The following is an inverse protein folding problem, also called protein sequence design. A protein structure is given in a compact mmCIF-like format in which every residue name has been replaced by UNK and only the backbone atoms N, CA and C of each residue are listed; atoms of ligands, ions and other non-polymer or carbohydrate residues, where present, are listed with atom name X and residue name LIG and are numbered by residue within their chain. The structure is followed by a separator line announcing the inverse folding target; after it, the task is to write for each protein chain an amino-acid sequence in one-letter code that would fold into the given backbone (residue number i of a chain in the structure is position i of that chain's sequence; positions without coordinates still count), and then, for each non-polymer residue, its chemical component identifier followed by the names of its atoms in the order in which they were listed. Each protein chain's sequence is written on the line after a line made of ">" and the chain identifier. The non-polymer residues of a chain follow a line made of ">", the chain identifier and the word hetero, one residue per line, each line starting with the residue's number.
data_IF_606180621952
#
_entry.id   IF_606180621952
#
_cell.length_a   1.000
_cell.length_b   1.000
_cell.length_c   1.000
_cell.angle_alpha   90.00
_cell.angle_beta   90.00
_cell.angle_gamma   90.00
#
_symmetry.space_group_name_H-M   'P 1'
#
loop_
_entity.id
_entity.type
_entity.pdbx_description
1 polymer ?
#
# COMPACT_ATOMS: atom_id res chain seq x y z
N UNK A 1 -17.87 16.56 -8.08
CA UNK A 1 -16.43 16.31 -8.96
C UNK A 1 -15.94 15.66 -8.12
N UNK A 2 -15.13 14.74 -9.07
CA UNK A 2 -13.94 13.49 -8.83
C UNK A 2 -13.14 14.19 -8.76
N UNK A 3 -11.85 14.50 -7.94
CA UNK A 3 -11.10 15.21 -7.89
C UNK A 3 -10.42 14.20 -8.86
N UNK A 4 -9.55 14.30 -9.56
CA UNK A 4 -8.46 13.53 -10.80
C UNK A 4 -7.70 13.49 -10.12
N UNK A 5 -6.66 12.46 -8.95
CA UNK A 5 -5.67 11.80 -8.29
C UNK A 5 -5.02 11.20 -9.14
N UNK A 6 -5.53 11.13 -10.60
CA UNK A 6 -4.36 10.23 -11.75
C UNK A 6 -3.54 11.78 -11.92
N UNK A 7 -3.94 12.67 -12.00
CA UNK A 7 -3.06 13.93 -12.53
C UNK A 7 -2.32 14.32 -11.68
N UNK A 8 -2.92 14.79 -10.37
CA UNK A 8 -2.14 15.05 -9.22
C UNK A 8 -0.97 14.12 -8.81
N UNK A 9 -1.41 12.86 -8.68
CA UNK A 9 0.21 11.67 -8.69
C UNK A 9 1.07 11.90 -9.81
N UNK A 10 0.56 11.97 -11.06
CA UNK A 10 1.55 12.21 -12.68
C UNK A 10 2.05 13.52 -12.53
N UNK A 11 1.57 14.71 -11.87
CA UNK A 11 2.32 15.72 -11.65
C UNK A 11 3.04 15.81 -10.74
N UNK A 12 3.10 14.75 -9.40
CA UNK A 12 3.84 14.68 -8.16
C UNK A 12 5.35 13.89 -9.01
N UNK A 13 5.49 12.92 -10.07
CA UNK A 13 5.97 11.90 -10.68
C UNK A 13 6.95 12.52 -11.75
N UNK A 14 6.61 13.69 -12.27
CA UNK A 14 7.02 14.88 -12.90
C UNK A 14 7.62 15.56 -12.07
N UNK A 15 7.65 16.24 -11.47
CA UNK A 15 7.90 16.81 -10.41
C UNK A 15 9.55 16.25 -10.06
N UNK A 16 9.03 14.43 -9.61
CA UNK A 16 10.46 13.76 -9.28
C UNK A 16 11.23 13.49 -10.80
N UNK A 17 10.53 13.85 -11.63
CA UNK A 17 11.60 13.05 -12.77
C UNK A 17 11.63 14.91 -13.85
N UNK A 18 11.43 15.54 -13.67
CA UNK A 18 11.69 16.84 -14.76
C UNK A 18 13.43 17.21 -14.83
N UNK A 19 14.06 16.30 -16.02
CA UNK A 19 15.21 16.36 -16.31
C UNK A 19 15.27 17.86 -17.41
N UNK A 20 14.15 18.72 -17.30
CA UNK A 20 14.35 19.30 -18.48
C UNK A 20 14.49 21.11 -18.23
N UNK A 21 14.97 21.06 -16.94
CA UNK A 21 15.69 22.22 -16.41
C UNK A 21 17.16 22.09 -15.96
N UNK A 22 18.00 21.00 -15.71
CA UNK A 22 19.23 20.45 -15.73
C UNK A 22 20.12 20.34 -16.61
N UNK A 23 21.41 20.68 -16.17
CA UNK A 23 22.12 20.48 -17.56
C UNK A 23 22.64 18.95 -17.66
N UNK A 24 23.09 18.57 -18.83
CA UNK A 24 23.18 17.23 -19.51
C UNK A 24 24.00 16.18 -18.65
N UNK A 25 24.93 16.50 -17.63
CA UNK A 25 25.27 15.94 -16.91
C UNK A 25 24.93 15.01 -15.39
N UNK A 26 24.65 13.87 -15.62
CA UNK A 26 23.73 13.07 -14.29
C UNK A 26 24.39 13.62 -12.79
N UNK A 27 25.75 13.95 -13.00
CA UNK A 27 26.25 14.08 -11.62
C UNK A 27 26.30 15.15 -10.86
N UNK A 28 25.65 16.24 -12.30
CA UNK A 28 25.46 17.64 -11.09
C UNK A 28 24.59 17.90 -10.17
N UNK A 29 23.31 17.25 -10.67
CA UNK A 29 21.84 16.93 -9.98
C UNK A 29 22.34 16.30 -8.22
N UNK A 30 23.14 15.00 -8.45
CA UNK A 30 23.53 14.41 -6.75
C UNK A 30 24.63 15.45 -5.94
N UNK A 31 25.46 16.54 -7.15
CA UNK A 31 26.24 17.77 -6.68
C UNK A 31 25.57 18.35 -5.91
N UNK A 32 24.75 19.35 -6.35
CA UNK A 32 23.84 20.12 -6.16
C UNK A 32 23.15 19.88 -4.78
N UNK A 33 22.56 18.38 -4.99
CA UNK A 33 21.67 18.21 -3.67
C UNK A 33 22.67 18.26 -2.51
N UNK A 34 23.57 17.31 -2.58
CA UNK A 34 24.71 17.34 -1.95
C UNK A 34 25.40 18.94 -0.86
N UNK A 35 25.48 19.64 -2.15
CA UNK A 35 25.97 21.43 -1.39
C UNK A 35 24.78 21.56 -0.69
N UNK A 36 23.27 21.44 -1.21
CA UNK A 36 22.28 22.07 -0.78
C UNK A 36 22.30 21.74 0.72
N UNK A 37 22.30 20.29 1.06
CA UNK A 37 22.90 19.34 2.38
C UNK A 37 23.22 20.18 3.16
N UNK A 38 24.77 20.37 2.89
CA UNK A 38 25.83 21.13 3.43
C UNK A 38 25.65 22.65 3.89
N UNK A 39 25.02 22.98 2.77
CA UNK A 39 24.98 24.71 3.32
C UNK A 39 24.02 25.19 3.82
N UNK A 40 23.22 24.23 4.34
CA UNK A 40 21.77 24.39 4.76
C UNK A 40 21.93 23.47 6.46
N UNK A 41 23.33 23.53 6.83
CA UNK A 41 23.95 22.78 8.12
C UNK A 41 24.16 24.65 8.45
N UNK A 42 24.07 24.24 10.29
CA UNK A 42 24.97 25.43 11.33
C UNK A 42 26.30 25.44 10.92
N UNK A 43 26.92 24.63 10.52
CA UNK A 43 28.21 24.48 10.66
C UNK A 43 28.47 25.03 9.27
N UNK A 44 29.77 25.65 8.99
CA UNK A 44 30.46 26.36 7.82
C UNK A 44 31.35 25.53 7.15
N UNK A 45 30.97 25.48 5.76
CA UNK A 45 31.78 24.37 5.04
C UNK A 45 32.94 24.72 4.64
N UNK A 46 33.78 23.79 4.46
CA UNK A 46 35.26 24.11 3.42
C UNK A 46 34.82 23.64 2.05
N UNK A 47 35.77 24.42 0.94
CA UNK A 47 35.17 23.72 -0.21
C UNK A 47 36.16 21.69 -0.63
N UNK A 48 36.56 21.96 0.69
CA UNK A 48 37.57 20.01 0.70
C UNK A 48 36.27 19.43 1.05
N UNK A 49 35.13 20.50 2.28
CA UNK A 49 34.32 19.31 2.50
C UNK A 49 33.18 18.81 1.58
N UNK A 50 33.03 19.57 1.12
CA UNK A 50 32.22 19.76 -0.34
C UNK A 50 33.01 18.70 -1.40
N UNK A 51 33.85 18.49 -1.92
CA UNK A 51 34.44 18.00 -2.76
C UNK A 51 34.62 16.39 -2.03
N UNK A 52 34.80 16.28 -1.18
CA UNK A 52 34.36 15.16 -0.24
C UNK A 52 33.39 14.64 0.15
N UNK A 53 32.44 15.14 0.25
CA UNK A 53 30.78 14.84 0.50
C UNK A 53 30.43 14.70 -0.86
N UNK A 54 30.70 15.42 -1.61
CA UNK A 54 30.15 15.09 -2.97
C UNK A 54 30.75 13.83 -4.06
N UNK A 55 31.94 13.45 -4.14
CA UNK A 55 32.58 12.60 -4.58
C UNK A 55 32.24 10.93 -3.30
N UNK A 56 31.73 11.06 -1.96
CA UNK A 56 31.16 10.19 -1.35
C UNK A 56 29.61 10.04 -1.75
N UNK A 57 28.92 11.04 -2.13
CA UNK A 57 27.67 10.98 -2.77
C UNK A 57 27.72 9.99 -4.01
N UNK A 58 28.51 10.66 -5.09
CA UNK A 58 29.06 9.78 -6.05
C UNK A 58 28.91 8.31 -6.01
N UNK A 59 30.50 7.97 -5.17
CA UNK A 59 30.53 7.26 -5.06
C UNK A 59 29.27 5.60 -4.80
N UNK A 60 28.73 5.96 -3.81
CA UNK A 60 27.44 5.55 -3.17
C UNK A 60 25.93 5.04 -4.19
N UNK A 61 25.78 6.35 -4.91
CA UNK A 61 24.62 5.84 -6.03
C UNK A 61 25.24 5.47 -6.66
N UNK A 62 26.23 6.03 -7.89
CA UNK A 62 27.34 5.28 -9.01
C UNK A 62 27.50 4.11 -8.97
N UNK A 63 28.36 3.97 -7.69
CA UNK A 63 29.08 2.85 -7.64
C UNK A 63 30.46 2.67 -8.41
N UNK A 64 30.65 4.40 -8.65
CA UNK A 64 31.94 4.76 -9.13
C UNK A 64 32.53 5.75 -8.92
N UNK A 65 33.86 5.61 -8.28
CA UNK A 65 34.74 7.04 -7.84
C UNK A 65 35.36 7.77 -8.86
N UNK A 66 34.49 8.65 -8.53
CA UNK A 66 34.47 9.79 -9.42
C UNK A 66 35.35 10.97 -8.46
N UNK A 67 36.53 11.69 -8.98
CA UNK A 67 36.89 12.90 -8.40
C UNK A 67 36.35 14.36 -8.96
N UNK A 68 36.11 15.08 -7.75
CA UNK A 68 35.08 16.57 -8.27
C UNK A 68 36.18 17.51 -8.24
N UNK A 69 36.32 17.92 -9.08
CA UNK A 69 37.64 19.15 -8.65
C UNK A 69 37.10 20.63 -8.38
N UNK A 70 38.19 21.38 -7.77
CA UNK A 70 37.69 22.36 -7.05
C UNK A 70 36.98 23.83 -7.83
N UNK A 71 37.38 23.70 -9.01
CA UNK A 71 36.76 24.49 -10.10
C UNK A 71 35.62 23.90 -10.21
N UNK A 72 35.09 22.72 -10.33
CA UNK A 72 33.81 22.34 -10.24
C UNK A 72 32.45 22.94 -9.19
N UNK A 73 33.27 22.58 -8.36
CA UNK A 73 32.43 23.43 -6.50
C UNK A 73 32.38 24.82 -6.95
N UNK A 74 33.55 25.45 -7.41
CA UNK A 74 32.87 26.92 -7.55
C UNK A 74 31.40 26.97 -8.81
N UNK A 75 31.53 26.43 -9.58
CA UNK A 75 30.89 26.53 -10.50
C UNK A 75 29.38 25.99 -10.46
N UNK A 76 29.29 25.34 -9.26
CA UNK A 76 28.18 24.90 -8.81
C UNK A 76 27.67 25.64 -8.06
N UNK A 77 28.43 26.35 -7.00
CA UNK A 77 28.25 27.23 -5.82
C UNK A 77 27.71 28.86 -6.63
N UNK A 78 28.29 29.01 -7.53
CA UNK A 78 28.14 29.64 -8.62
C UNK A 78 26.84 29.49 -9.14
N UNK A 79 26.30 28.69 -9.38
CA UNK A 79 24.52 27.97 -10.07
C UNK A 79 23.90 28.27 -8.82
N UNK A 80 24.53 27.70 -7.98
CA UNK A 80 23.57 27.73 -7.04
C UNK A 80 22.88 29.39 -6.37
N UNK A 81 23.89 30.22 -6.52
CA UNK A 81 23.72 31.56 -5.93
C UNK A 81 23.04 32.23 -7.03
N UNK A 82 22.90 32.14 -8.22
CA UNK A 82 22.50 32.58 -9.02
C UNK A 82 20.97 31.94 -9.48
N UNK A 83 20.20 31.16 -8.65
CA UNK A 83 18.87 31.02 -8.23
C UNK A 83 17.58 31.76 -7.51
N UNK A 84 16.50 32.13 -7.59
CA UNK A 84 15.97 33.01 -7.30
C UNK A 84 15.69 33.22 -5.69
N UNK A 85 16.52 33.98 -4.84
CA UNK A 85 16.24 33.65 -3.55
C UNK A 85 17.40 33.26 -2.64
N UNK A 86 18.20 32.55 -3.58
CA UNK A 86 19.25 31.78 -2.64
C UNK A 86 20.58 32.79 -2.88
N UNK A 87 21.15 32.94 -1.44
CA UNK A 87 21.94 33.56 -0.82
C UNK A 87 22.79 32.78 0.24
N UNK A 88 24.47 32.88 -0.76
CA UNK A 88 25.61 31.72 -0.06
C UNK A 88 26.37 32.94 1.24
N UNK A 89 26.46 32.89 2.30
CA UNK A 89 27.37 33.49 2.89
C UNK A 89 28.97 33.35 3.00
N UNK A 90 29.49 34.05 2.60
CA UNK A 90 31.08 34.07 2.70
C UNK A 90 31.85 34.41 4.07
N UNK A 91 32.50 33.00 4.52
CA UNK A 91 33.59 33.88 5.82
C UNK A 91 34.92 33.54 5.57
N UNK A 92 34.96 34.68 5.76
CA UNK A 92 36.82 35.13 5.15
C UNK A 92 37.21 34.19 6.03
N UNK A 93 38.63 33.46 5.77
CA UNK A 93 39.55 32.76 6.15
C UNK A 93 40.46 32.09 5.32
N UNK A 94 41.48 31.31 6.23
CA UNK A 94 42.43 30.03 5.23
C UNK A 94 42.17 28.97 6.22
N UNK A 95 41.12 28.41 5.90
CA UNK A 95 40.41 28.22 4.66
C UNK A 95 38.40 29.30 4.44
N UNK A 96 38.58 29.37 3.32
CA UNK A 96 37.48 30.15 3.22
C UNK A 96 35.99 29.18 3.63
N UNK A 97 35.25 29.55 4.33
CA UNK A 97 34.01 28.74 4.20
C UNK A 97 32.76 29.34 3.96
N UNK A 98 31.68 28.86 3.89
CA UNK A 98 30.64 28.76 3.17
C UNK A 98 29.37 28.42 3.51
N UNK A 99 28.15 28.76 3.74
CA UNK A 99 27.02 28.84 4.10
C UNK A 99 25.89 29.46 3.65
N UNK A 100 24.34 29.09 4.14
CA UNK A 100 23.38 29.51 3.09
C UNK A 100 23.30 30.49 4.38
N UNK A 101 22.97 31.67 4.04
CA UNK A 101 22.42 32.82 4.60
C UNK A 101 21.18 33.04 5.35
N UNK A 102 21.13 33.22 6.41
CA UNK A 102 19.72 33.28 7.54
C UNK A 102 18.35 33.18 6.84
N UNK A 103 18.04 33.90 5.85
CA UNK A 103 16.77 33.92 5.24
C UNK A 103 17.01 33.45 4.00
N UNK A 104 18.02 32.94 2.94
CA UNK A 104 18.39 32.17 1.94
C UNK A 104 17.48 31.17 1.73
N UNK A 105 16.05 31.33 0.41
CA UNK A 105 16.13 29.46 0.07
C UNK A 105 17.16 29.06 -0.32
N UNK A 106 17.03 27.46 0.06
CA UNK A 106 17.32 26.66 -0.69
C UNK A 106 17.32 26.26 -2.18
N UNK A 107 18.85 25.50 -2.66
CA UNK A 107 18.32 24.83 -3.90
C UNK A 107 16.95 23.76 -3.81
N UNK A 108 16.45 22.92 -2.91
CA UNK A 108 15.56 22.01 -3.06
C UNK A 108 14.33 23.23 -2.88
N UNK A 109 14.10 24.22 -2.39
CA UNK A 109 13.04 24.75 -1.75
C UNK A 109 12.69 26.25 -2.96
N UNK A 110 14.07 25.94 -4.02
CA UNK A 110 13.43 27.07 -5.30
C UNK A 110 13.18 26.02 -6.42
N UNK A 111 13.53 25.06 -6.17
CA UNK A 111 12.61 23.91 -7.38
C UNK A 111 10.97 23.53 -6.85
N UNK A 112 10.29 24.36 -5.61
CA UNK A 112 9.32 23.72 -5.41
C UNK A 112 8.39 25.46 -4.98
N UNK A 113 7.49 26.29 -5.76
CA UNK A 113 7.20 27.50 -5.85
C UNK A 113 6.46 27.56 -4.17
N UNK A 114 6.51 28.80 -3.91
CA UNK A 114 6.18 28.39 -2.06
C UNK A 114 4.56 28.40 -1.45
N UNK A 115 3.51 28.38 -3.07
CA UNK A 115 2.12 27.58 -2.83
C UNK A 115 2.39 26.38 -3.07
N UNK A 116 3.25 25.56 -3.48
CA UNK A 116 3.61 24.23 -3.65
C UNK A 116 4.36 23.43 -2.08
N UNK A 117 4.31 24.32 -1.48
CA UNK A 117 4.65 23.46 -0.06
C UNK A 117 3.99 23.34 1.09
N UNK A 118 2.59 24.37 1.11
CA UNK A 118 1.69 24.68 1.75
C UNK A 118 0.79 22.98 1.13
N UNK A 119 0.39 23.01 0.05
CA UNK A 119 0.32 21.52 -1.17
C UNK A 119 0.98 20.74 -0.78
N UNK A 120 2.28 20.53 -0.15
CA UNK A 120 3.10 19.47 -0.18
C UNK A 120 2.85 18.89 0.83
N UNK A 121 3.02 19.50 2.49
CA UNK A 121 2.65 19.41 3.61
C UNK A 121 1.41 18.83 3.92
N UNK A 122 0.06 19.28 3.28
CA UNK A 122 -1.18 18.45 3.46
C UNK A 122 -1.55 17.80 2.39
N UNK A 123 -0.28 17.27 1.23
CA UNK A 123 0.06 15.92 0.82
C UNK A 123 0.42 15.00 1.62
N UNK A 124 1.49 15.35 2.69
CA UNK A 124 2.66 14.31 3.34
C UNK A 124 1.16 14.23 4.76
N UNK A 125 1.05 15.15 5.33
CA UNK A 125 -0.48 14.71 6.00
C UNK A 125 -0.96 13.54 5.81
N UNK A 126 -1.72 13.74 4.05
CA UNK A 126 -2.52 12.79 3.45
C UNK A 126 -1.78 11.49 4.04
N UNK A 127 -0.22 11.53 3.04
CA UNK A 127 -0.11 10.53 3.06
C UNK A 127 0.13 9.49 4.56
N UNK A 128 0.82 10.31 5.49
CA UNK A 128 0.86 9.94 7.01
C UNK A 128 -0.43 9.23 7.52
N UNK A 129 -1.97 9.99 7.11
CA UNK A 129 -2.75 9.69 7.76
C UNK A 129 -3.66 8.54 6.85
N UNK A 130 -2.91 8.09 5.58
CA UNK A 130 -3.30 6.86 4.30
C UNK A 130 -1.85 5.67 4.87
N UNK A 131 -0.91 5.97 5.33
CA UNK A 131 0.10 5.48 5.86
C UNK A 131 0.20 3.76 6.43
N UNK A 132 -1.20 3.51 7.11
CA UNK A 132 -2.05 2.57 7.87
C UNK A 132 -2.46 1.55 6.57
N UNK A 133 -2.90 2.22 5.41
CA UNK A 133 -3.21 1.12 3.97
C UNK A 133 -2.09 0.58 3.57
N UNK A 134 -1.04 1.75 3.29
CA UNK A 134 0.44 1.22 2.41
C UNK A 134 1.65 1.27 3.14
N UNK A 135 2.50 0.33 2.99
CA UNK A 135 3.79 0.93 2.97
C UNK A 135 4.43 2.05 2.64
N UNK A 136 3.82 3.04 2.74
CA UNK A 136 4.78 4.29 2.59
C UNK A 136 5.60 5.08 3.43
N UNK A 137 5.88 4.79 4.35
CA UNK A 137 6.49 5.45 5.24
C UNK A 137 7.77 5.53 5.60
N UNK A 138 8.58 5.15 4.50
CA UNK A 138 10.05 4.69 4.11
C UNK A 138 9.55 6.22 3.28
N UNK A 139 9.00 6.49 1.88
CA UNK A 139 8.66 7.82 1.16
C UNK A 139 8.25 9.06 2.30
N UNK A 140 7.79 8.55 2.70
CA UNK A 140 7.21 9.66 4.16
C UNK A 140 8.51 10.17 4.77
N UNK A 141 9.41 9.21 5.59
CA UNK A 141 10.46 9.39 6.16
C UNK A 141 11.59 10.40 5.27
N UNK A 142 11.51 9.96 3.90
CA UNK A 142 12.46 10.74 3.09
C UNK A 142 12.06 12.02 2.86
N UNK A 143 10.63 11.99 2.58
CA UNK A 143 10.18 13.01 2.34
C UNK A 143 10.26 14.28 3.59
N UNK A 144 10.16 13.95 4.76
CA UNK A 144 9.70 14.24 5.87
C UNK A 144 11.53 15.22 6.21
N UNK A 145 12.31 14.32 5.69
CA UNK A 145 13.64 14.62 6.07
C UNK A 145 14.25 16.10 5.37
N UNK A 146 13.52 15.99 4.05
CA UNK A 146 13.80 17.09 3.35
C UNK A 146 12.86 18.10 3.07
N UNK A 147 12.17 18.21 4.35
CA UNK A 147 11.27 19.31 4.58
C UNK A 147 11.22 19.35 6.34
N UNK A 148 12.09 18.84 6.74
CA UNK A 148 12.13 19.43 8.18
C UNK A 148 12.58 20.39 8.84
N UNK A 149 12.05 22.24 8.30
CA UNK A 149 12.55 23.07 8.73
C UNK A 149 11.55 23.76 9.79
N UNK A 150 10.35 23.18 10.14
CA UNK A 150 9.22 24.09 10.81
C UNK A 150 8.57 22.72 11.75
N UNK A 151 9.13 22.57 13.20
CA UNK A 151 8.48 21.67 13.67
C UNK A 151 6.81 22.24 14.24
N UNK A 152 5.77 21.77 13.58
CA UNK A 152 4.45 21.67 14.32
C UNK A 152 4.32 20.17 13.96
N UNK A 153 4.15 20.30 15.35
CA UNK A 153 3.28 18.87 16.04
C UNK A 153 1.75 19.17 15.30
N UNK A 154 1.34 18.53 14.10
CA UNK A 154 0.07 18.38 13.58
C UNK A 154 -0.74 17.76 14.28
N UNK A 155 -2.19 18.21 14.53
CA UNK A 155 -3.15 17.13 15.15
C UNK A 155 -3.46 16.50 14.14
N UNK A 156 -3.68 15.09 14.17
CA UNK A 156 -3.99 14.03 13.85
C UNK A 156 -5.90 14.66 13.17
N UNK A 157 -5.88 15.19 11.82
CA UNK A 157 -7.23 15.43 11.36
C UNK A 157 -8.34 14.31 10.67
N UNK A 158 -7.22 13.31 10.07
CA UNK A 158 -8.18 12.48 9.52
C UNK A 158 -7.51 11.08 10.35
N UNK A 159 -8.42 9.98 10.51
CA UNK A 159 -8.18 9.12 10.54
C UNK A 159 -9.08 7.97 9.93
N UNK A 160 -8.23 6.65 9.56
CA UNK A 160 -8.52 5.56 8.64
C UNK A 160 -8.96 4.77 9.44
N UNK A 161 -10.24 3.42 9.13
CA UNK A 161 -10.01 2.56 9.68
C UNK A 161 -9.27 1.83 9.91
N UNK A 162 -7.97 1.43 10.97
CA UNK A 162 -6.69 0.41 10.72
C UNK A 162 -6.89 -0.67 11.85
N UNK A 163 -6.62 -1.74 11.42
CA UNK A 163 -5.94 -3.01 12.25
C UNK A 163 -4.68 -2.59 13.52
N UNK A 164 -4.92 -2.28 14.82
CA UNK A 164 -3.27 -1.68 15.37
C UNK A 164 -3.38 -3.23 15.69
N UNK A 165 -3.53 -4.06 15.86
CA UNK A 165 -3.09 -5.41 15.66
C UNK A 165 -2.73 -6.42 14.56
N UNK A 166 -2.53 -5.91 13.59
CA UNK A 166 -2.24 -6.34 12.19
C UNK A 166 -0.61 -6.55 12.31
N UNK A 167 -0.46 -7.71 12.22
CA UNK A 167 0.70 -8.16 12.21
C UNK A 167 1.33 -8.23 10.64
N UNK A 168 2.86 -8.19 10.47
CA UNK A 168 3.26 -8.45 9.55
C UNK A 168 3.11 -7.50 8.00
N UNK A 169 2.86 -6.46 8.40
CA UNK A 169 2.37 -5.11 7.54
C UNK A 169 2.92 -5.29 6.76
N UNK A 170 4.56 -5.19 7.68
CA UNK A 170 5.95 -4.80 6.68
C UNK A 170 6.23 -5.54 5.88
N UNK A 171 5.46 -6.78 5.70
CA UNK A 171 6.11 -7.80 4.90
C UNK A 171 5.63 -7.51 3.28
N UNK A 172 4.28 -6.64 3.26
CA UNK A 172 3.40 -6.42 1.75
C UNK A 172 4.23 -5.52 1.00
N UNK A 173 5.37 -5.11 1.19
CA UNK A 173 6.62 -4.16 -0.12
C UNK A 173 7.22 -5.86 -0.49
N UNK A 174 7.68 -6.48 0.19
CA UNK A 174 8.48 -7.40 0.35
C UNK A 174 7.96 -8.73 -0.70
N UNK A 175 6.51 -8.69 0.04
CA UNK A 175 5.62 -9.73 -1.12
C UNK A 175 5.27 -9.23 -2.08
N UNK A 176 4.77 -8.14 -2.28
CA UNK A 176 5.11 -7.45 -3.53
C UNK A 176 5.95 -7.27 -4.66
N UNK A 177 7.18 -7.23 -3.91
CA UNK A 177 8.26 -7.68 -4.60
C UNK A 177 7.98 -9.23 -5.03
N UNK A 178 8.07 -10.11 -4.33
CA UNK A 178 8.34 -11.42 -4.55
C UNK A 178 7.37 -11.70 -5.64
N UNK A 179 6.04 -10.97 -5.57
CA UNK A 179 4.93 -11.45 -6.60
C UNK A 179 5.71 -10.57 -8.36
N UNK A 180 5.64 -9.84 -8.60
CA UNK A 180 6.59 -8.98 -9.51
C UNK A 180 7.66 -9.53 -10.22
N UNK A 181 8.61 -10.15 -8.82
CA UNK A 181 10.03 -11.07 -9.78
C UNK A 181 9.80 -12.29 -9.96
N UNK A 182 8.69 -12.85 -9.37
CA UNK A 182 7.89 -14.45 -9.76
C UNK A 182 8.73 -15.09 -8.62
N UNK A 183 9.33 -14.48 -8.29
CA UNK A 183 9.90 -15.70 -6.97
C UNK A 183 9.49 -16.52 -5.56
N UNK A 184 9.21 -17.93 -6.01
CA UNK A 184 8.35 -18.98 -5.01
C UNK A 184 8.81 -18.82 -3.48
N UNK A 185 8.14 -19.06 -2.30
CA UNK A 185 8.54 -18.62 -1.74
C UNK A 185 8.20 -20.41 -0.35
N UNK A 186 9.02 -20.28 0.63
CA UNK A 186 8.89 -21.44 2.05
C UNK A 186 8.31 -20.45 2.74
N UNK A 187 6.93 -20.93 3.32
CA UNK A 187 6.09 -19.74 4.16
C UNK A 187 5.82 -21.03 5.42
N UNK A 188 5.83 -20.24 6.38
CA UNK A 188 5.51 -20.92 7.81
C UNK A 188 4.26 -20.25 7.83
N UNK A 189 3.31 -20.99 8.34
CA UNK A 189 1.72 -20.56 8.30
C UNK A 189 0.71 -21.12 9.56
N UNK A 190 0.75 -20.08 10.34
CA UNK A 190 -0.13 -20.14 11.61
C UNK A 190 -1.79 -20.47 11.03
N UNK A 191 -2.11 -21.63 11.09
CA UNK A 191 -3.68 -21.78 10.37
C UNK A 191 -4.72 -21.74 11.53
N UNK A 192 -5.79 -21.61 11.35
CA UNK A 192 -6.87 -21.89 12.50
C UNK A 192 -6.38 -23.19 13.64
N UNK A 193 -6.70 -22.41 14.31
CA UNK A 193 -6.11 -23.36 15.76
C UNK A 193 -4.79 -24.44 16.05
N UNK A 194 -3.90 -22.50 15.77
CA UNK A 194 -3.02 -22.95 16.19
C UNK A 194 -1.66 -24.39 15.67
N UNK A 195 -2.54 -24.37 14.38
CA UNK A 195 -1.40 -25.64 13.63
C UNK A 195 -1.01 -24.63 12.67
N UNK A 196 0.67 -25.12 12.74
CA UNK A 196 1.42 -24.77 12.24
C UNK A 196 1.62 -25.47 10.84
N UNK A 197 1.56 -24.69 9.66
CA UNK A 197 1.99 -25.57 8.19
C UNK A 197 3.29 -25.07 7.84
N UNK A 198 4.37 -25.67 7.08
CA UNK A 198 5.09 -25.94 5.99
C UNK A 198 4.28 -25.36 4.60
N UNK A 199 4.81 -24.00 4.06
CA UNK A 199 3.87 -24.20 2.77
C UNK A 199 5.37 -23.59 1.81
N UNK A 200 4.98 -24.25 0.53
CA UNK A 200 5.99 -23.94 -0.56
C UNK A 200 4.82 -23.50 -1.40
N UNK A 201 4.87 -22.08 -1.67
CA UNK A 201 3.99 -20.70 -1.89
C UNK A 201 4.86 -20.10 -3.52
N UNK A 202 3.96 -20.54 -4.87
CA UNK A 202 4.07 -19.24 -5.48
C UNK A 202 3.08 -17.99 -5.25
N UNK A 203 3.25 -17.44 -4.85
CA UNK A 203 2.41 -15.89 -4.37
C UNK A 203 1.99 -15.30 -5.83
N UNK A 204 0.83 -14.67 -6.10
CA UNK A 204 0.12 -14.39 -7.07
C UNK A 204 -0.29 -12.88 -7.02
N UNK A 205 -1.30 -12.64 -5.70
CA UNK A 205 -1.96 -11.33 -5.93
C UNK A 205 -2.25 -11.20 -4.27
N UNK A 206 -2.56 -9.78 -3.99
CA UNK A 206 -2.46 -8.88 -2.66
C UNK A 206 -4.23 -8.91 -2.73
N UNK A 207 -4.72 -9.15 -1.89
CA UNK A 207 -5.71 -8.26 -1.63
C UNK A 207 -6.48 -8.18 0.06
N UNK A 208 -6.89 -7.18 0.08
CA UNK A 208 -7.82 -6.35 1.38
C UNK A 208 -8.99 -6.45 1.69
N UNK A 209 -9.02 -7.19 2.55
CA UNK A 209 -10.30 -6.48 3.22
C UNK A 209 -11.09 -7.03 4.28
N UNK A 210 -11.73 -6.30 4.75
CA UNK A 210 -11.87 -5.88 5.98
C UNK A 210 -11.02 -5.51 7.21
N UNK A 211 -9.89 -4.54 6.63
CA UNK A 211 -8.24 -4.07 6.96
C UNK A 211 -7.88 -5.45 7.66
N UNK A 212 -8.00 -6.89 6.74
CA UNK A 212 -6.97 -7.66 6.43
C UNK A 212 -6.51 -7.65 5.39
N UNK A 213 -5.33 -8.17 4.83
CA UNK A 213 -4.51 -8.38 4.03
C UNK A 213 -4.58 -10.41 4.28
N UNK A 214 -4.55 -10.19 2.47
CA UNK A 214 -4.43 -11.82 1.68
C UNK A 214 -3.37 -12.07 1.14
N UNK A 215 -2.60 -13.16 0.59
CA UNK A 215 -1.44 -13.53 -0.02
C UNK A 215 -2.17 -14.71 -0.86
N UNK A 216 -2.97 -14.62 -2.15
CA UNK A 216 -3.34 -15.01 -2.96
C UNK A 216 -2.45 -16.01 -3.82
N UNK A 217 -2.30 -16.99 -4.24
CA UNK A 217 -1.13 -17.54 -4.88
C UNK A 217 -1.39 -19.58 -5.13
N UNK A 218 -0.29 -20.05 -5.52
CA UNK A 218 -0.31 -21.53 -5.82
C UNK A 218 0.55 -22.04 -4.44
N UNK A 219 0.06 -23.08 -4.11
CA UNK A 219 0.49 -23.98 -2.97
C UNK A 219 0.99 -24.97 -3.33
N UNK A 220 2.50 -25.64 -3.75
CA UNK A 220 3.12 -26.60 -4.22
C UNK A 220 2.79 -27.79 -3.41
N UNK A 221 3.06 -27.41 -2.01
CA UNK A 221 3.30 -28.81 -1.25
C UNK A 221 2.43 -28.01 -0.05
N UNK A 222 2.38 -28.93 1.06
CA UNK A 222 1.84 -28.05 2.25
C UNK A 222 1.76 -29.37 3.40
N UNK A 223 3.12 -29.25 4.25
CA UNK A 223 3.48 -29.63 5.37
C UNK A 223 2.49 -29.91 6.68
N UNK A 224 1.93 -30.13 7.35
CA UNK A 224 1.03 -30.13 8.80
C UNK A 224 1.76 -31.16 9.64
N UNK A 225 0.48 -31.17 10.98
CA UNK A 225 1.75 -32.70 12.03
C UNK A 225 1.33 -33.50 11.47
N UNK A 226 0.26 -34.12 10.33
CA UNK A 226 -0.21 -34.81 10.36
C UNK A 226 0.69 -35.49 8.76
N UNK A 227 1.92 -34.61 8.50
CA UNK A 227 2.76 -35.10 7.22
C UNK A 227 2.67 -33.98 6.21
N UNK A 228 3.52 -34.89 5.16
CA UNK A 228 3.17 -33.73 3.90
C UNK A 228 1.85 -34.42 2.97
N UNK A 229 1.05 -33.20 2.71
CA UNK A 229 0.14 -33.42 1.60
C UNK A 229 0.78 -32.69 0.19
N UNK A 230 1.03 -33.37 -0.63
CA UNK A 230 1.19 -32.69 -1.96
C UNK A 230 -0.72 -32.83 -2.47
N UNK A 231 -1.02 -31.77 -2.11
CA UNK A 231 -2.55 -31.11 -2.52
C UNK A 231 -2.14 -29.65 -3.02
N UNK A 232 -1.56 -30.01 -4.33
CA UNK A 232 -0.89 -28.16 -5.02
C UNK A 232 -2.61 -27.68 -5.45
N UNK A 233 -2.44 -26.66 -5.07
CA UNK A 233 -3.79 -25.24 -5.67
C UNK A 233 -3.72 -24.10 -5.09
N UNK A 234 -4.35 -23.12 -5.85
CA UNK A 234 -4.76 -21.63 -5.30
C UNK A 234 -4.86 -21.92 -3.88
N UNK A 235 -4.53 -20.74 -2.67
CA UNK A 235 -4.58 -21.00 -1.51
C UNK A 235 -4.75 -19.28 -1.92
N UNK A 236 -5.25 -19.01 -0.26
CA UNK A 236 -5.34 -17.39 0.21
C UNK A 236 -4.92 -17.96 2.09
N UNK A 237 -4.25 -17.06 1.76
CA UNK A 237 -3.63 -17.08 2.97
C UNK A 237 -3.55 -15.34 3.72
N UNK A 238 -3.35 -15.46 4.63
CA UNK A 238 -4.03 -14.40 5.50
C UNK A 238 -2.44 -14.02 6.30
N UNK A 239 -2.17 -12.93 5.95
CA UNK A 239 -0.71 -12.07 6.25
C UNK A 239 -0.39 -12.09 7.28
N UNK A 240 -1.28 -11.73 8.49
CA UNK A 240 -1.05 -11.97 9.45
C UNK A 240 -0.81 -12.81 10.47
N UNK A 241 -0.84 -14.08 9.71
CA UNK A 241 -0.81 -15.77 10.32
C UNK A 241 0.45 -15.95 9.58
N UNK A 242 1.60 -15.32 8.77
CA UNK A 242 2.90 -16.20 8.49
C UNK A 242 3.63 -15.82 9.34
N UNK A 243 4.51 -16.78 9.98
CA UNK A 243 5.35 -16.44 10.45
C UNK A 243 6.73 -15.79 9.87
N UNK A 244 7.45 -15.20 10.54
CA UNK A 244 8.23 -13.91 9.99
C UNK A 244 9.44 -14.57 11.16
N UNK A 245 10.42 -15.15 9.54
CA UNK A 245 11.53 -15.49 11.06
C UNK A 245 12.47 -14.27 11.66
N UNK A 246 13.33 -14.54 12.37
CA UNK A 246 13.90 -13.94 12.91
C UNK A 246 15.41 -12.78 12.55
N UNK A 247 15.54 -13.21 11.20
CA UNK A 247 16.50 -12.17 9.91
C UNK A 247 15.05 -11.51 9.40
N UNK A 248 13.65 -11.17 9.43
CA UNK A 248 12.74 -10.58 9.42
C UNK A 248 12.53 -10.23 7.46
N UNK A 249 13.27 -11.95 7.10
CA UNK A 249 12.74 -12.18 5.53
C UNK A 249 12.30 -13.27 5.51
N UNK A 250 10.94 -13.26 4.47
CA UNK A 250 11.13 -14.47 3.81
C UNK A 250 11.97 -15.44 2.90
N UNK A 251 11.87 -16.44 3.49
CA UNK A 251 12.50 -17.41 2.57
C UNK A 251 12.21 -17.48 1.11
N UNK A 252 12.91 -17.52 0.39
CA UNK A 252 12.70 -17.75 -1.10
C UNK A 252 13.12 -18.70 -1.40
N UNK A 253 11.91 -19.81 -2.35
CA UNK A 253 12.66 -20.88 -2.89
C UNK A 253 13.54 -21.22 -3.80
N UNK A 254 14.87 -21.06 -3.55
CA UNK A 254 15.84 -20.93 -4.56
C UNK A 254 15.67 -22.19 -5.85
N UNK A 255 15.42 -23.50 -5.05
CA UNK A 255 15.47 -24.98 -6.03
C UNK A 255 14.18 -24.38 -7.01
N UNK A 256 13.44 -23.88 -6.56
CA UNK A 256 12.46 -23.76 -7.62
C UNK A 256 12.59 -22.63 -8.37
N UNK A 257 12.74 -21.81 -7.81
CA UNK A 257 13.79 -20.60 -8.72
C UNK A 257 14.53 -20.56 -10.16
N UNK A 258 14.88 -21.70 -9.79
CA UNK A 258 16.14 -22.08 -10.97
C UNK A 258 15.80 -23.26 -11.78
N UNK A 259 14.57 -23.61 -11.19
CA UNK A 259 14.30 -24.73 -12.17
C UNK A 259 12.47 -23.89 -12.88
N UNK A 260 12.48 -24.58 -13.97
CA UNK A 260 11.13 -23.80 -14.99
C UNK A 260 10.14 -24.90 -14.09
N UNK A 261 10.02 -24.85 -12.93
CA UNK A 261 8.63 -25.34 -12.47
C UNK A 261 8.16 -24.61 -11.54
N UNK A 262 8.44 -23.25 -11.56
CA UNK A 262 7.91 -22.11 -11.23
C UNK A 262 6.29 -21.86 -12.47
N UNK A 263 4.79 -21.70 -11.18
CA UNK A 263 4.02 -21.24 -11.77
C UNK A 263 3.60 -19.90 -11.34
N UNK A 264 4.16 -19.39 -12.64
CA UNK A 264 3.63 -17.69 -12.63
C UNK A 264 1.73 -17.23 -13.04
N UNK A 265 1.58 -16.64 -12.66
CA UNK A 265 -0.04 -16.21 -13.02
C UNK A 265 0.07 -15.45 -14.43
N UNK A 266 0.07 -16.08 -15.62
CA UNK A 266 0.48 -15.23 -16.55
C UNK A 266 -0.17 -15.88 -17.76
N UNK A 267 -1.12 -15.00 -18.64
CA UNK A 267 -2.00 -15.30 -19.26
C UNK A 267 -1.99 -15.99 -20.61
N UNK A 268 -1.22 -16.54 -21.18
CA UNK A 268 -0.20 -17.89 -21.77
C UNK A 268 -0.30 -18.68 -20.91
N UNK A 269 -0.76 -18.84 -19.93
CA UNK A 269 -0.57 -20.28 -19.00
C UNK A 269 -2.40 -21.08 -18.49
N UNK A 270 -1.94 -22.07 -19.11
CA UNK A 270 -3.36 -23.02 -18.79
C UNK A 270 -4.02 -22.82 -17.22
N UNK A 271 -3.58 -22.08 -16.05
CA UNK A 271 -3.88 -22.02 -14.82
C UNK A 271 -3.44 -20.96 -14.50
N UNK A 272 -4.13 -20.06 -15.74
CA UNK A 272 -3.87 -18.19 -15.41
C UNK A 272 -5.55 -18.11 -14.55
N UNK A 273 -5.07 -17.01 -13.65
CA UNK A 273 -6.48 -16.81 -12.82
C UNK A 273 -6.42 -15.34 -13.46
N UNK A 274 -7.49 -14.52 -13.67
CA UNK A 274 -7.91 -13.04 -14.06
C UNK A 274 -8.01 -12.74 -12.65
N UNK A 275 -7.48 -12.49 -11.72
CA UNK A 275 -7.77 -11.99 -10.06
C UNK A 275 -8.94 -10.87 -10.14
N UNK A 276 -9.21 -9.79 -10.97
CA UNK A 276 -10.30 -9.05 -11.17
C UNK A 276 -11.39 -9.99 -11.64
N UNK A 277 -11.47 -10.68 -12.19
CA UNK A 277 -13.12 -11.59 -12.80
C UNK A 277 -13.04 -12.85 -11.72
N UNK A 278 -11.71 -13.04 -10.91
CA UNK A 278 -12.14 -13.94 -9.99
C UNK A 278 -12.95 -13.40 -8.55
N UNK A 279 -12.96 -12.18 -8.37
CA UNK A 279 -13.04 -11.31 -7.47
C UNK A 279 -14.89 -10.53 -7.30
N UNK A 280 -14.92 -10.71 -8.63
CA UNK A 280 -16.04 -9.83 -9.74
C UNK A 280 -17.75 -10.69 -9.26
N UNK A 281 -17.54 -12.14 -8.26
CA UNK A 281 -19.03 -12.88 -8.11
C UNK A 281 -18.55 -13.13 -6.52
N UNK A 282 -17.79 -12.37 -5.87
CA UNK A 282 -17.92 -13.05 -4.42
C UNK A 282 -17.98 -11.60 -3.42
N UNK A 283 -18.23 -11.92 -2.12
CA UNK A 283 -18.18 -10.78 -1.24
C UNK A 283 -17.10 -11.71 -0.32
N UNK A 284 -16.08 -10.07 -0.32
CA UNK A 284 -14.73 -11.00 0.00
C UNK A 284 -13.39 -11.78 -0.21
N UNK A 285 -13.46 -12.50 -0.15
CA UNK A 285 -11.71 -13.41 -0.04
C UNK A 285 -11.85 -15.21 -1.00
N UNK A 286 -13.02 -15.36 0.22
CA UNK A 286 -13.22 -16.94 0.13
C UNK A 286 -14.05 -17.16 -1.13
N UNK A 287 -13.86 -18.01 -2.08
CA UNK A 287 -14.37 -18.62 -3.05
C UNK A 287 -14.52 -20.39 -2.90
N UNK A 288 -15.77 -20.26 -3.14
CA UNK A 288 -16.22 -22.00 -2.77
C UNK A 288 -16.48 -22.28 -4.53
N UNK A 289 -16.82 -23.26 -4.70
CA UNK A 289 -17.51 -24.44 -6.26
C UNK A 289 -18.85 -23.84 -6.32
N UNK A 290 -19.27 -23.30 -5.30
CA UNK A 290 -21.07 -23.09 -6.03
C UNK A 290 -20.79 -21.72 -6.66
N UNK A 291 -22.29 -22.26 -7.90
CA UNK A 291 -22.17 -21.21 -9.09
C UNK A 291 -22.93 -19.88 -8.13
N UNK A 292 -23.05 -18.98 -9.03
CA UNK A 292 -23.06 -17.44 -8.45
C UNK A 292 -24.33 -17.41 -8.46
N UNK A 293 -25.35 -17.21 -7.60
CA UNK A 293 -27.04 -16.88 -7.16
C UNK A 293 -27.38 -15.42 -7.22
N UNK A 294 -28.58 -15.25 -7.70
CA UNK A 294 -29.07 -13.99 -7.53
C UNK A 294 -29.72 -13.96 -6.34
N UNK A 295 -29.10 -13.63 -4.95
CA UNK A 295 -29.82 -13.22 -3.92
C UNK A 295 -30.50 -11.97 -3.39
N UNK A 296 -31.63 -11.94 -3.51
CA UNK A 296 -32.67 -10.89 -3.40
C UNK A 296 -33.51 -10.45 -1.94
N UNK A 297 -33.20 -9.25 -1.49
CA UNK A 297 -33.57 -9.16 -0.20
C UNK A 297 -34.34 -7.95 -0.26
N UNK A 298 -35.48 -7.61 0.53
CA UNK A 298 -36.72 -7.06 0.77
C UNK A 298 -36.54 -6.39 2.18
N UNK A 299 -37.01 -5.49 2.51
CA UNK A 299 -37.68 -4.36 3.46
C UNK A 299 -38.75 -3.83 3.13
N UNK A 300 -39.54 -4.15 4.58
CA UNK A 300 -40.78 -3.11 4.80
C UNK A 300 -40.12 -1.72 5.12
N UNK A 301 -40.59 -0.51 4.13
CA UNK A 301 -40.23 0.92 4.20
C UNK A 301 -41.04 1.58 5.31
N UNK A 302 -42.29 1.15 5.92
CA UNK A 302 -42.83 1.67 7.18
C UNK A 302 -42.43 1.41 8.26
N UNK A 303 -41.15 0.37 8.51
CA UNK A 303 -40.70 0.22 9.49
C UNK A 303 -39.40 1.01 9.27
N UNK A 304 -39.21 1.80 9.84
CA UNK A 304 -37.82 2.75 10.02
C UNK A 304 -36.73 2.07 10.17
N UNK A 305 -36.46 1.27 10.52
CA UNK A 305 -35.52 0.00 11.09
C UNK A 305 -34.98 -0.31 9.87
N UNK A 306 -36.13 -0.93 9.29
CA UNK A 306 -35.67 -1.95 7.72
C UNK A 306 -35.52 -0.87 6.99
N UNK A 307 -36.21 0.37 6.75
CA UNK A 307 -36.08 1.29 6.01
C UNK A 307 -34.69 1.85 5.73
N UNK A 308 -33.93 2.24 6.89
CA UNK A 308 -32.34 2.48 7.50
C UNK A 308 -31.84 1.35 7.03
N UNK A 309 -31.56 -0.17 7.52
CA UNK A 309 -31.27 -1.14 6.49
C UNK A 309 -30.94 -1.17 5.06
N UNK A 310 -32.04 -0.97 4.47
CA UNK A 310 -32.50 -0.43 3.26
C UNK A 310 -31.41 0.67 1.98
N UNK A 311 -31.97 1.42 3.08
CA UNK A 311 -31.16 2.63 2.75
C UNK A 311 -29.81 2.46 2.78
N UNK A 312 -29.01 2.27 3.81
CA UNK A 312 -27.61 1.73 4.11
C UNK A 312 -27.01 1.09 2.58
N UNK A 313 -27.85 0.48 2.01
CA UNK A 313 -27.45 -0.94 1.44
C UNK A 313 -27.38 -0.22 -0.08
N UNK A 314 -28.62 1.13 -0.38
CA UNK A 314 -28.34 1.72 -1.17
C UNK A 314 -27.20 2.77 -1.54
N UNK A 315 -27.03 2.80 -0.73
CA UNK A 315 -25.75 4.35 -0.51
C UNK A 315 -24.25 4.03 -0.25
N UNK A 316 -24.32 2.85 0.08
CA UNK A 316 -23.34 1.83 1.08
C UNK A 316 -23.02 0.33 -0.14
N UNK A 317 -23.35 0.17 -1.69
CA UNK A 317 -23.16 -1.02 -2.29
C UNK A 317 -22.21 -1.76 -1.39
N UNK A 318 -22.61 -3.42 -1.34
CA UNK A 318 -21.84 -4.04 -0.73
C UNK A 318 -21.19 -5.17 -1.83
N UNK A 319 -21.63 -5.06 -3.04
CA UNK A 319 -21.83 -5.81 -4.43
C UNK A 319 -21.60 -5.08 -5.31
N UNK A 320 -20.57 -4.87 -6.84
CA UNK A 320 -21.08 -4.14 -8.04
C UNK A 320 -22.13 -4.58 -8.38
N UNK A 321 -22.61 -6.03 -8.43
CA UNK A 321 -23.82 -6.71 -8.86
C UNK A 321 -24.91 -6.08 -8.53
N UNK A 322 -25.05 -5.26 -7.31
CA UNK A 322 -26.20 -5.00 -6.42
C UNK A 322 -27.10 -3.98 -7.23
N UNK A 323 -28.05 -4.00 -7.23
CA UNK A 323 -29.53 -3.43 -8.11
C UNK A 323 -30.90 -3.18 -6.71
N UNK A 324 -30.83 -1.94 -6.56
CA UNK A 324 -31.76 -1.12 -5.87
C UNK A 324 -33.28 -1.05 -6.26
N UNK A 325 -34.58 -1.41 -6.00
CA UNK A 325 -35.84 -0.73 -6.16
C UNK A 325 -36.21 -0.60 -4.82
N UNK A 326 -37.82 0.02 -5.74
CA UNK A 326 -39.31 0.15 -4.59
C UNK A 326 -40.31 -0.40 -5.64
N UNK A 327 -40.90 -1.48 -4.79
CA UNK A 327 -42.20 -1.72 -5.36
C UNK A 327 -43.25 -1.45 -4.12
N UNK A 328 -44.58 -0.99 -4.27
CA UNK A 328 -44.89 -0.37 -3.17
C UNK A 328 -44.92 0.16 -2.52
N UNK A 329 -45.03 0.03 -1.03
CA UNK A 329 -44.32 0.27 0.39
C UNK A 329 -43.11 -0.77 1.01
N UNK A 330 -42.44 -1.69 -0.33
CA UNK A 330 -41.28 -2.61 0.03
C UNK A 330 -39.94 -2.18 -0.66
N UNK A 331 -38.91 -1.88 -0.45
CA UNK A 331 -37.65 -2.03 -0.82
C UNK A 331 -37.67 -3.15 -1.19
N UNK A 332 -36.70 -3.28 -1.86
CA UNK A 332 -35.79 -4.41 -2.49
C UNK A 332 -34.68 -3.98 -3.40
N UNK A 333 -33.29 -5.15 -2.77
CA UNK A 333 -32.18 -5.45 -3.10
C UNK A 333 -31.89 -6.59 -3.75
N UNK A 334 -31.04 -6.69 -4.65
CA UNK A 334 -30.55 -7.99 -5.02
C UNK A 334 -29.02 -8.15 -5.73
N UNK A 335 -28.59 -8.70 -5.58
CA UNK A 335 -26.74 -8.91 -5.81
C UNK A 335 -26.80 -10.35 -6.01
N UNK A 336 -25.89 -10.38 -7.58
CA UNK A 336 -25.84 -11.49 -7.76
C UNK A 336 -23.97 -12.07 -7.44
N UNK A 337 -23.78 -13.29 -6.70
CA UNK A 337 -22.65 -13.72 -5.85
C UNK A 337 -22.95 -15.38 -5.90
N UNK A 338 -21.40 -15.46 -5.60
CA UNK A 338 -21.28 -16.98 -5.34
C UNK A 338 -21.30 -16.91 -3.49
N UNK A 339 -22.68 -18.03 -2.95
CA UNK A 339 -22.73 -17.89 -1.51
C UNK A 339 -21.30 -18.10 -0.65
N UNK A 340 -20.91 -16.84 0.00
CA UNK A 340 -19.62 -17.66 1.05
C UNK A 340 -19.68 -16.91 2.50
N UNK A 341 -19.09 -17.27 3.18
CA UNK A 341 -19.30 -17.13 4.96
C UNK A 341 -18.98 -15.81 4.89
N UNK A 342 -17.86 -15.19 4.09
CA UNK A 342 -18.35 -13.26 4.04
C UNK A 342 -19.34 -12.98 3.74
N UNK A 343 -20.49 -13.07 3.12
CA UNK A 343 -21.40 -12.77 2.68
C UNK A 343 -22.33 -12.80 3.65
N UNK A 344 -22.37 -13.96 4.01
CA UNK A 344 -23.79 -14.59 5.29
C UNK A 344 -23.15 -13.62 6.52
N UNK A 345 -21.95 -13.07 6.96
CA UNK A 345 -21.94 -12.14 8.23
C UNK A 345 -21.82 -10.67 7.73
N UNK A 346 -21.59 -10.61 6.19
CA UNK A 346 -22.30 -8.81 5.52
C UNK A 346 -23.63 -8.68 6.62
N UNK A 347 -24.06 -10.10 5.56
CA UNK A 347 -25.91 -9.84 5.26
C UNK A 347 -26.76 -9.91 6.98
N UNK A 348 -25.93 -10.73 7.86
CA UNK A 348 -25.92 -10.66 9.40
C UNK A 348 -26.14 -9.41 9.94
N UNK A 349 -25.31 -8.32 9.06
CA UNK A 349 -25.60 -7.48 9.91
C UNK A 349 -25.99 -6.08 9.34
N UNK A 350 -27.46 -6.81 8.68
CA UNK A 350 -28.72 -6.09 8.20
C UNK A 350 -29.87 -6.62 8.71
N UNK A 351 -29.81 -6.57 9.94
CA UNK A 351 -30.96 -7.36 11.10
C UNK A 351 -32.13 -7.10 10.54
N UNK A 352 -32.63 -5.84 9.54
CA UNK A 352 -34.13 -5.82 9.46
C UNK A 352 -34.50 -6.09 8.09
N UNK A 353 -33.51 -6.50 7.20
CA UNK A 353 -33.40 -7.15 5.83
C UNK A 353 -33.75 -8.86 5.70
N UNK A 354 -35.07 -9.30 5.39
CA UNK A 354 -35.56 -10.62 4.82
C UNK A 354 -35.02 -11.28 3.54
N UNK A 355 -34.15 -12.26 3.50
CA UNK A 355 -33.88 -13.09 2.48
C UNK A 355 -35.14 -13.66 1.61
N UNK A 356 -35.45 -13.46 0.46
CA UNK A 356 -36.55 -13.92 -0.34
C UNK A 356 -36.39 -14.71 -1.02
N UNK A 357 -35.26 -15.11 -1.63
CA UNK A 357 -34.39 -15.90 -2.71
C UNK A 357 -33.00 -16.13 -3.02
N UNK A 358 -32.49 -16.60 -3.06
CA UNK A 358 -32.85 -18.03 -3.14
C UNK A 358 -33.24 -18.90 -2.27
N UNK A 359 -33.97 -19.77 -1.96
CA UNK A 359 -34.45 -20.65 -0.68
C UNK A 359 -33.24 -21.27 0.08
N UNK A 360 -32.40 -21.72 -1.04
CA UNK A 360 -31.03 -22.26 -0.09
C UNK A 360 -30.00 -21.43 0.58
N UNK A 361 -30.15 -20.16 -0.05
CA UNK A 361 -29.71 -18.81 0.58
C UNK A 361 -30.24 -18.44 2.00
N UNK A 362 -31.86 -18.46 1.93
CA UNK A 362 -32.80 -18.12 2.78
C UNK A 362 -32.33 -19.01 4.36
N UNK A 363 -32.53 -20.40 3.59
CA UNK A 363 -32.47 -21.58 5.00
C UNK A 363 -30.67 -21.79 5.34
N UNK A 364 -30.01 -21.09 5.00
CA UNK A 364 -28.41 -21.31 5.55
C UNK A 364 -28.12 -20.24 6.36
N UNK A 365 -28.71 -18.85 6.18
CA UNK A 365 -29.12 -17.62 6.25
C UNK A 365 -29.86 -18.38 8.00
N UNK A 366 -31.13 -18.63 8.15
CA UNK A 366 -32.27 -19.16 9.02
C UNK A 366 -31.49 -19.98 10.29
N UNK A 367 -30.16 -20.95 9.27
CA UNK A 367 -29.73 -22.25 10.45
C UNK A 367 -28.60 -21.22 11.12
N UNK A 368 -27.92 -20.21 10.58
CA UNK A 368 -27.08 -19.29 11.33
C UNK A 368 -27.76 -18.92 12.47
N UNK A 369 -28.57 -17.79 12.07
CA UNK A 369 -29.71 -17.36 13.17
C UNK A 369 -29.57 -18.09 14.01
N UNK A 370 -30.55 -19.18 14.08
CA UNK A 370 -30.66 -20.26 15.38
C UNK A 370 -29.89 -20.63 15.61
N UNK A 371 -28.60 -20.94 15.03
CA UNK A 371 -27.48 -20.82 15.83
C UNK A 371 -26.81 -19.97 16.72
N UNK A 372 -26.76 -18.93 16.47
CA UNK A 372 -26.77 -17.66 17.34
C UNK A 372 -27.51 -17.49 18.60
N UNK A 373 -29.52 -17.99 18.31
CA UNK A 373 -30.08 -17.98 18.85
C UNK A 373 -29.48 -18.71 20.42
N UNK A 374 -29.37 -20.08 19.86
CA UNK A 374 -28.94 -21.16 20.73
C UNK A 374 -27.72 -20.88 21.93
N UNK A 375 -26.90 -19.66 21.11
CA UNK A 375 -25.47 -19.88 22.11
C UNK A 375 -26.31 -18.49 23.34
N UNK A 376 -27.23 -17.84 23.16
CA UNK A 376 -27.62 -16.66 23.40
C UNK A 376 -28.36 -16.67 24.99
N UNK A 377 -29.61 -18.04 24.44
CA UNK A 377 -30.33 -18.40 25.29
C UNK A 377 -29.49 -19.87 26.19
N UNK A 378 -28.34 -20.16 26.23
CA UNK A 378 -28.44 -20.93 27.32
C UNK A 378 -27.47 -20.58 28.37
N UNK A 379 -27.84 -19.35 29.17
CA UNK A 379 -27.01 -18.13 29.64
C UNK A 379 -28.75 -17.82 29.97
#
# INVERSE_FOLDING_TARGET
>A
QLVDFSGTLLIFVNLIFTDALMPTNKNATLRYRTLDNLLCSEEWSTIEDMISACEKSISEECGRQETVSRVTIYKDLEFLSGLDGVRIDKKLGRPVRYRYARESKTFNGTLVPSQSYADLEYTLEFLESISGLVSVDGVIKKLKRQFEGNGRLMQQIISFESNPRLRNRDLLWSLYRHIREGHPLCLKYNAAYMEVKDIDFQPWYLKQYLNRWYLLGWAYRIKDNNGVRDNPGLRNLAIDRIEVPPSGKIMVDTARMRSNLRKLNTPDKEWYIDFEKFFSDIIGVSRYDEEPVTVVLKANLNDNRAKYDWYRMNTKPIHPSQKVWIEDETGYVSLTVRPNNEMYSVLLGYGYLEIVSPELVHEEMKRRIDNLRLHYEKH
#
